data_IF_077481737980
#
_entry.id   IF_077481737980
#
_cell.length_a   1.000
_cell.length_b   1.000
_cell.length_c   1.000
_cell.angle_alpha   90.00
_cell.angle_beta   90.00
_cell.angle_gamma   90.00
#
_symmetry.space_group_name_H-M   'P 1'
#
loop_
_entity.id
_entity.type
_entity.pdbx_description
1 polymer ?
#
# COMPACT_ATOMS: atom_id res chain seq x y z
N UNK A 1 -3.20 17.93 8.97
CA UNK A 1 -2.85 16.51 7.88
C UNK A 1 -4.20 16.18 7.49
N UNK A 2 -4.97 15.29 8.05
CA UNK A 2 -5.78 14.47 7.82
C UNK A 2 -7.14 15.34 6.50
N UNK A 3 -7.25 16.26 6.60
CA UNK A 3 -7.96 17.41 5.77
C UNK A 3 -7.17 17.55 4.39
N UNK A 4 -6.21 17.42 4.44
CA UNK A 4 -5.09 17.84 3.03
C UNK A 4 -5.28 16.35 2.21
N UNK A 5 -4.69 14.97 2.90
CA UNK A 5 -5.13 13.76 2.83
C UNK A 5 -6.28 13.39 1.91
N UNK A 6 -7.41 14.15 2.90
CA UNK A 6 -9.03 13.77 2.28
C UNK A 6 -8.81 14.44 1.12
N UNK A 7 -8.18 15.68 0.78
CA UNK A 7 -8.06 16.35 -0.54
C UNK A 7 -7.79 15.77 -1.64
N UNK A 8 -6.43 14.68 -1.77
CA UNK A 8 -5.88 14.28 -2.41
C UNK A 8 -6.40 13.17 -2.76
N UNK A 9 -7.20 12.24 -2.10
CA UNK A 9 -8.11 11.22 -1.91
C UNK A 9 -8.97 11.54 -3.01
N UNK A 10 -9.89 12.62 -2.47
CA UNK A 10 -10.86 13.45 -3.25
C UNK A 10 -10.65 13.68 -4.96
N UNK A 11 -9.62 14.05 -5.14
CA UNK A 11 -9.52 14.44 -6.23
C UNK A 11 -8.50 12.47 -7.04
N UNK A 12 -8.05 11.94 -6.32
CA UNK A 12 -7.76 10.32 -6.34
C UNK A 12 -8.77 9.86 -6.93
N UNK A 13 -10.14 9.83 -6.67
CA UNK A 13 -11.20 9.05 -6.93
C UNK A 13 -11.99 10.03 -8.27
N UNK A 14 -11.77 10.54 -8.76
CA UNK A 14 -12.58 11.31 -9.85
C UNK A 14 -12.16 10.22 -11.06
N UNK A 15 -11.16 9.48 -10.98
CA UNK A 15 -10.36 8.68 -12.44
C UNK A 15 -9.44 7.85 -12.13
N UNK A 16 -9.69 6.94 -12.64
CA UNK A 16 -8.76 5.31 -12.37
C UNK A 16 -7.38 5.83 -13.00
N UNK A 17 -6.51 4.64 -12.86
CA UNK A 17 -4.59 4.74 -13.64
C UNK A 17 -5.53 3.42 -14.85
N UNK A 18 -5.40 3.64 -15.64
CA UNK A 18 -5.30 2.75 -16.93
C UNK A 18 -4.06 1.59 -16.75
N UNK A 19 -2.72 2.42 -16.66
CA UNK A 19 -1.52 1.77 -16.97
C UNK A 19 -0.63 1.23 -15.78
N UNK A 20 -1.08 2.14 -14.08
CA UNK A 20 -0.31 1.75 -13.01
C UNK A 20 -1.10 0.78 -12.44
N UNK A 21 -0.44 -0.34 -11.36
CA UNK A 21 -0.52 -1.43 -10.56
C UNK A 21 -1.63 -1.10 -9.62
N UNK A 22 -2.71 -1.81 -9.32
CA UNK A 22 -3.26 -2.27 -8.31
C UNK A 22 -2.78 -2.96 -7.54
N UNK A 23 -3.23 -1.97 -6.25
CA UNK A 23 -2.51 -2.77 -4.74
C UNK A 23 -3.18 -4.08 -4.61
N UNK A 24 -2.80 -5.16 -4.61
CA UNK A 24 -3.27 -6.52 -4.65
C UNK A 24 -2.39 -7.18 -3.50
N UNK A 25 -3.26 -8.32 -3.09
CA UNK A 25 -2.47 -9.34 -1.94
C UNK A 25 -1.17 -10.11 -2.52
N UNK A 26 -1.90 -10.48 -3.85
CA UNK A 26 -1.36 -11.58 -4.67
C UNK A 26 0.15 -10.90 -5.28
N UNK A 27 0.70 -9.77 -5.83
CA UNK A 27 2.01 -9.07 -5.79
C UNK A 27 2.21 -8.29 -4.80
N UNK A 28 1.87 -7.78 -3.91
CA UNK A 28 2.44 -7.18 -2.74
C UNK A 28 2.93 -8.20 -1.78
N UNK A 29 2.27 -8.88 -1.89
CA UNK A 29 2.19 -10.39 -0.23
C UNK A 29 3.02 -11.23 -0.89
N UNK A 30 1.91 -12.37 -1.37
CA UNK A 30 2.74 -13.81 -2.11
C UNK A 30 3.92 -13.66 -3.13
N UNK A 31 3.49 -13.22 -3.97
CA UNK A 31 4.90 -12.65 -4.91
C UNK A 31 6.28 -12.22 -4.40
N UNK A 32 5.77 -11.38 -3.52
CA UNK A 32 7.38 -11.20 -2.79
C UNK A 32 7.41 -11.34 -2.05
N UNK A 33 7.02 -12.77 -1.33
CA UNK A 33 7.43 -13.81 -0.47
C UNK A 33 7.80 -14.46 -1.15
N UNK A 34 7.45 -15.25 -1.97
CA UNK A 34 8.32 -15.96 -3.03
C UNK A 34 9.15 -15.91 -3.59
N UNK A 35 9.51 -14.75 -4.26
CA UNK A 35 10.51 -13.53 -4.90
C UNK A 35 11.69 -13.72 -3.50
N UNK A 36 11.51 -13.98 -2.11
CA UNK A 36 12.59 -13.50 -1.46
C UNK A 36 13.11 -15.04 -1.01
N UNK A 37 12.17 -16.48 -0.82
CA UNK A 37 12.27 -17.35 -0.80
C UNK A 37 13.37 -18.03 -1.83
N UNK A 38 13.02 -17.50 -2.89
CA UNK A 38 13.48 -17.91 -4.08
C UNK A 38 14.66 -17.72 -4.67
N UNK A 39 15.13 -16.47 -3.71
CA UNK A 39 16.51 -16.07 -4.86
C UNK A 39 17.22 -15.85 -3.61
N UNK A 40 17.32 -16.51 -2.70
CA UNK A 40 18.31 -16.73 -1.56
C UNK A 40 18.27 -15.33 -0.88
N UNK A 41 17.68 -14.47 -0.64
CA UNK A 41 17.61 -13.23 -0.05
C UNK A 41 17.61 -12.93 1.85
N UNK A 42 17.04 -14.03 2.14
CA UNK A 42 17.53 -14.32 2.96
C UNK A 42 18.04 -15.19 3.83
N UNK A 43 18.96 -14.97 4.93
CA UNK A 43 19.87 -16.19 5.58
C UNK A 43 19.07 -17.58 5.92
N UNK A 44 20.15 -18.30 5.64
CA UNK A 44 19.13 -19.58 6.00
C UNK A 44 18.41 -20.23 7.31
N UNK A 45 19.79 -19.86 8.27
CA UNK A 45 18.85 -19.80 9.43
C UNK A 45 17.14 -19.03 10.00
N UNK A 46 17.35 -18.15 9.48
CA UNK A 46 16.10 -17.38 8.92
C UNK A 46 15.09 -17.69 8.05
N UNK A 47 15.50 -18.41 7.26
CA UNK A 47 14.22 -19.31 6.40
C UNK A 47 13.20 -19.36 6.95
N UNK A 48 13.10 -20.78 7.68
CA UNK A 48 11.82 -21.41 8.33
C UNK A 48 11.30 -20.47 9.14
N UNK A 49 11.64 -19.59 10.06
CA UNK A 49 11.16 -18.07 10.50
C UNK A 49 10.13 -17.14 9.56
N UNK A 50 11.31 -17.08 8.45
CA UNK A 50 10.82 -16.11 7.38
C UNK A 50 9.28 -16.68 7.05
N UNK A 51 9.40 -17.99 6.41
CA UNK A 51 8.48 -18.87 5.35
C UNK A 51 6.79 -18.83 6.41
N UNK A 52 7.37 -19.10 7.60
CA UNK A 52 5.83 -19.32 8.79
C UNK A 52 5.21 -17.55 9.06
N UNK A 53 5.91 -17.10 9.62
CA UNK A 53 5.77 -15.98 9.51
C UNK A 53 4.73 -15.08 8.53
N UNK A 54 5.60 -14.94 7.87
CA UNK A 54 4.99 -14.40 6.42
C UNK A 54 3.79 -15.02 5.47
N UNK A 55 3.67 -16.57 5.41
CA UNK A 55 2.77 -17.24 5.35
C UNK A 55 1.63 -16.43 6.58
N UNK A 56 1.49 -16.91 7.67
CA UNK A 56 0.93 -16.54 8.53
C UNK A 56 0.53 -14.83 8.39
N UNK A 57 1.13 -14.06 8.21
CA UNK A 57 0.57 -12.65 7.98
C UNK A 57 -0.07 -12.76 6.95
N UNK A 58 0.00 -13.24 5.63
CA UNK A 58 -0.91 -13.46 4.22
C UNK A 58 -1.95 -14.07 4.44
N UNK A 59 -1.94 -14.86 5.28
CA UNK A 59 -3.66 -15.43 5.61
C UNK A 59 -4.28 -14.53 6.72
N UNK A 60 -3.86 -13.57 7.30
CA UNK A 60 -4.53 -12.73 7.85
C UNK A 60 -5.15 -11.39 7.37
N UNK A 61 -3.97 -11.03 6.29
CA UNK A 61 -4.31 -9.86 5.51
C UNK A 61 -5.83 -10.30 4.44
N UNK A 62 -5.74 -11.54 4.12
CA UNK A 62 -6.85 -12.62 3.21
C UNK A 62 -7.78 -12.31 3.93
N UNK A 63 -8.11 -12.71 5.13
CA UNK A 63 -9.34 -13.09 6.08
C UNK A 63 -9.84 -11.53 6.40
N UNK A 64 -9.12 -10.35 6.42
CA UNK A 64 -9.45 -8.78 6.86
C UNK A 64 -9.73 -8.29 5.93
N UNK A 65 -9.41 -8.29 4.67
CA UNK A 65 -9.56 -8.61 3.00
C UNK A 65 -11.35 -8.81 2.47
N UNK A 66 -11.28 -10.08 2.79
CA UNK A 66 -12.92 -10.32 2.73
C UNK A 66 -13.98 -10.40 3.11
N UNK A 67 -13.65 -9.89 4.72
CA UNK A 67 -14.39 -9.35 5.98
C UNK A 67 -14.59 -8.73 5.70
N UNK A 68 -14.16 -7.05 5.19
CA UNK A 68 -14.37 -5.93 5.04
C UNK A 68 -15.06 -5.43 3.65
N UNK A 69 -15.28 -7.03 2.67
CA UNK A 69 -17.02 -6.99 1.74
C UNK A 69 -15.91 -5.72 0.55
N UNK A 70 -16.77 -5.47 -0.18
CA UNK A 70 -16.45 -4.47 -0.98
C UNK A 70 -15.83 -3.30 -1.40
N UNK A 71 -13.99 -3.05 -1.55
CA UNK A 71 -13.35 -2.57 -1.64
C UNK A 71 -13.69 -1.27 -2.19
N UNK A 72 -13.49 0.37 -1.98
CA UNK A 72 -13.25 1.26 -2.94
C UNK A 72 -12.10 1.64 -3.36
N UNK A 73 -10.96 1.58 -4.38
CA UNK A 73 -10.15 1.64 -5.20
C UNK A 73 -10.29 2.80 -5.68
N UNK A 74 -9.20 3.71 -5.10
CA UNK A 74 -8.63 5.01 -5.63
C UNK A 74 -7.24 5.16 -6.03
N UNK A 75 -6.75 5.98 -6.56
CA UNK A 75 -5.31 6.43 -7.06
C UNK A 75 -4.90 7.29 -5.36
N UNK A 76 -3.79 6.39 -5.75
CA UNK A 76 -3.22 7.09 -3.97
C UNK A 76 -1.91 7.13 -4.25
N UNK A 77 -0.94 8.13 -3.47
CA UNK A 77 0.45 8.45 -3.70
C UNK A 77 1.09 7.28 -3.34
N UNK A 78 0.90 6.06 -2.77
CA UNK A 78 1.50 5.05 -2.87
C UNK A 78 2.70 4.83 -1.39
N UNK A 79 3.03 6.35 -1.06
CA UNK A 79 4.36 6.15 0.08
C UNK A 79 4.00 7.50 0.37
N UNK A 80 2.85 7.75 1.42
CA UNK A 80 2.23 9.21 1.56
C UNK A 80 3.38 8.85 3.08
N UNK A 81 4.28 9.49 3.49
CA UNK A 81 4.74 9.63 4.84
C UNK A 81 5.33 11.12 4.67
N UNK A 82 5.98 12.00 6.29
CA UNK A 82 6.41 13.28 6.26
C UNK A 82 7.47 14.04 5.53
N UNK A 83 8.54 12.85 4.81
CA UNK A 83 9.04 12.73 4.22
C UNK A 83 8.90 13.57 2.86
N UNK A 84 7.88 13.13 2.08
CA UNK A 84 7.19 13.37 1.04
C UNK A 84 5.88 14.12 1.17
N UNK A 85 6.05 15.23 2.18
CA UNK A 85 5.44 16.85 2.46
C UNK A 85 6.14 17.52 2.51
N UNK A 86 6.25 18.80 1.62
CA UNK A 86 6.75 19.46 2.10
C UNK A 86 5.69 21.06 2.29
N UNK A 87 6.12 21.63 3.56
CA UNK A 87 5.38 22.62 3.84
C UNK A 87 5.70 23.72 3.46
N UNK A 88 4.62 24.76 2.41
CA UNK A 88 5.02 26.28 2.21
C UNK A 88 3.74 26.97 2.94
N UNK A 89 3.98 27.98 3.54
CA UNK A 89 2.74 28.86 3.90
C UNK A 89 1.52 28.48 4.17
N UNK A 90 1.88 27.41 5.47
CA UNK A 90 1.01 26.15 5.75
C UNK A 90 0.37 25.45 5.06
N UNK A 91 0.30 25.71 3.63
CA UNK A 91 0.01 24.33 2.78
C UNK A 91 0.90 23.13 2.35
N UNK A 92 0.29 22.04 2.67
CA UNK A 92 1.21 21.04 2.21
C UNK A 92 1.38 20.66 0.61
N UNK A 93 2.52 20.12 0.11
CA UNK A 93 2.94 20.04 -0.87
C UNK A 93 3.01 19.09 -0.91
N UNK A 94 2.59 17.54 -1.56
CA UNK A 94 3.22 16.06 -1.86
C UNK A 94 3.84 16.08 -3.18
N UNK A 95 4.70 15.44 -2.93
CA UNK A 95 6.40 15.59 -3.96
C UNK A 95 6.27 13.92 -4.24
N UNK A 96 7.21 13.62 -5.07
CA UNK A 96 7.31 12.11 -5.18
C UNK A 96 5.99 10.99 -5.38
N UNK A 97 5.67 11.36 -6.59
CA UNK A 97 4.39 10.36 -7.03
C UNK A 97 4.57 8.90 -7.98
N UNK A 98 5.83 8.95 -8.14
CA UNK A 98 5.83 7.54 -8.76
C UNK A 98 5.79 6.22 -8.27
N UNK A 99 5.64 6.11 -6.68
CA UNK A 99 5.06 4.96 -6.27
C UNK A 99 3.18 5.21 -6.25
N UNK A 100 2.80 6.12 -6.86
CA UNK A 100 1.32 6.18 -7.36
C UNK A 100 0.93 4.94 -7.50
N UNK A 101 -0.30 4.29 -7.11
CA UNK A 101 -1.05 3.17 -7.23
C UNK A 101 -2.35 3.29 -7.45
N UNK A 102 -3.61 2.66 -8.12
CA UNK A 102 -4.92 2.36 -7.47
C UNK A 102 -4.40 1.50 -6.26
N UNK A 103 -5.38 2.01 -4.76
CA UNK A 103 -5.17 1.45 -3.62
C UNK A 103 -6.41 1.34 -3.08
N UNK A 104 -6.85 1.25 -1.89
CA UNK A 104 -7.40 1.43 -0.54
C UNK A 104 -7.71 2.76 -0.84
N UNK A 105 -9.31 3.09 -0.22
CA UNK A 105 -9.39 4.34 0.59
C UNK A 105 -8.90 4.35 2.12
N UNK A 106 -7.64 4.39 2.31
CA UNK A 106 -7.33 4.25 3.82
C UNK A 106 -8.30 5.44 4.88
N UNK A 107 -9.73 5.29 5.12
CA UNK A 107 -9.98 6.02 5.88
C UNK A 107 -9.42 6.07 6.97
N UNK A 108 -8.60 7.24 7.46
CA UNK A 108 -8.20 8.02 8.11
C UNK A 108 -9.14 8.26 9.35
N UNK A 109 -9.06 7.54 10.38
CA UNK A 109 -10.00 7.63 11.46
C UNK A 109 -9.21 8.84 12.43
N UNK A 110 -10.39 9.70 12.55
CA UNK A 110 -10.63 10.90 13.55
C UNK A 110 -10.92 10.14 15.02
#
# INVERSE_FOLDING_TARGET
MGRFVARIHAVGAMTNFLERAELSIDRFAVQSREFLLSNNFIPEDLTAAYDSLSAGLISRIEKRFSEHGQLTMLRIHGDCHPGNVLWKDDTPNFIDFDDTIMGLLCRIYG
#
